data_IF_958967137898
#
_entry.id   IF_958967137898
#
_cell.length_a   1.000
_cell.length_b   1.000
_cell.length_c   1.000
_cell.angle_alpha   90.00
_cell.angle_beta   90.00
_cell.angle_gamma   90.00
#
_symmetry.space_group_name_H-M   'P 1'
#
loop_
_entity.id
_entity.type
_entity.pdbx_description
1 polymer ?
#
# COMPACT_ATOMS: atom_id res chain seq x y z
N UNK A 1 0.08 9.24 -23.45
CA UNK A 1 -0.68 7.95 -22.60
C UNK A 1 -0.68 8.50 -21.24
N UNK A 2 -1.98 8.10 -20.82
CA UNK A 2 -2.66 8.41 -19.83
C UNK A 2 -2.16 7.01 -18.83
N UNK A 3 -2.18 6.96 -17.36
CA UNK A 3 -1.80 6.22 -16.98
C UNK A 3 -2.81 4.63 -16.74
N UNK A 4 -3.86 5.21 -16.86
CA UNK A 4 -5.18 4.29 -17.10
C UNK A 4 -4.83 3.04 -18.50
N UNK A 5 -4.56 4.20 -19.31
CA UNK A 5 -4.91 3.71 -20.69
C UNK A 5 -3.41 2.50 -20.60
N UNK A 6 -2.67 2.90 -19.76
CA UNK A 6 -0.82 2.35 -20.41
C UNK A 6 -1.21 1.04 -19.24
N UNK A 7 -2.34 0.87 -17.93
CA UNK A 7 -2.14 -0.21 -17.45
C UNK A 7 -3.77 -1.16 -17.90
N UNK A 8 -4.21 -0.58 -19.03
CA UNK A 8 -5.65 -1.11 -19.80
C UNK A 8 -4.37 -2.31 -21.11
N UNK A 9 -3.49 -1.70 -21.47
CA UNK A 9 -3.08 -2.43 -22.79
C UNK A 9 -1.91 -3.52 -22.34
N UNK A 10 -1.39 -2.89 -21.18
CA UNK A 10 0.11 -4.05 -20.45
C UNK A 10 -0.71 -5.08 -19.68
N UNK A 11 -2.20 -5.08 -19.56
CA UNK A 11 -2.35 -6.44 -19.32
C UNK A 11 -2.96 -7.69 -19.96
N UNK A 12 -2.54 -8.84 -19.76
CA UNK A 12 -2.60 -9.94 -20.74
C UNK A 12 -3.85 -10.66 -19.77
N UNK A 13 -5.07 -11.32 -20.47
CA UNK A 13 -5.99 -11.92 -19.25
C UNK A 13 -5.71 -13.41 -19.63
N UNK A 14 -5.26 -14.36 -18.51
CA UNK A 14 -5.29 -15.81 -18.95
C UNK A 14 -6.32 -16.59 -18.55
N UNK A 15 -6.98 -17.38 -19.47
CA UNK A 15 -8.51 -18.33 -19.39
C UNK A 15 -7.66 -19.92 -19.19
N UNK A 16 -7.56 -20.31 -17.90
CA UNK A 16 -7.06 -21.35 -17.61
C UNK A 16 -8.28 -22.28 -17.18
N UNK A 17 -9.40 -22.13 -17.32
CA UNK A 17 -10.61 -23.02 -17.76
C UNK A 17 -11.60 -22.86 -18.96
N UNK A 18 -10.73 -22.41 -20.34
CA UNK A 18 -11.21 -22.14 -21.53
C UNK A 18 -11.41 -20.82 -21.91
N UNK A 19 -11.57 -20.61 -23.17
CA UNK A 19 -11.67 -19.01 -23.81
C UNK A 19 -12.94 -18.43 -23.78
N UNK A 20 -14.46 -19.10 -23.45
CA UNK A 20 -15.62 -19.08 -22.90
C UNK A 20 -15.69 -18.85 -21.60
N UNK A 21 -14.85 -18.76 -20.62
CA UNK A 21 -15.01 -18.55 -19.19
C UNK A 21 -14.16 -17.10 -18.65
N UNK A 22 -14.99 -16.75 -17.76
CA UNK A 22 -14.42 -15.66 -17.11
C UNK A 22 -12.21 -15.85 -17.22
N UNK A 23 -11.20 -14.62 -17.46
CA UNK A 23 -10.39 -15.11 -16.94
C UNK A 23 -9.82 -15.67 -15.38
N UNK A 24 -8.62 -16.56 -15.62
CA UNK A 24 -8.39 -16.98 -14.00
C UNK A 24 -7.18 -16.52 -13.85
N UNK A 25 -6.56 -15.48 -14.32
CA UNK A 25 -5.43 -14.92 -13.79
C UNK A 25 -5.16 -13.94 -15.25
N UNK A 26 -3.78 -12.68 -14.55
CA UNK A 26 -3.44 -11.75 -15.23
C UNK A 26 -2.11 -11.87 -15.17
N UNK A 27 -1.39 -11.46 -16.35
CA UNK A 27 -0.31 -11.23 -16.78
C UNK A 27 0.09 -10.02 -17.11
N UNK A 28 1.43 -9.46 -17.57
CA UNK A 28 1.49 -8.09 -18.20
C UNK A 28 2.50 -8.71 -19.41
N UNK A 29 2.25 -7.57 -20.19
CA UNK A 29 3.18 -7.34 -21.36
C UNK A 29 4.48 -7.11 -20.78
N UNK A 30 5.85 -7.68 -21.27
CA UNK A 30 6.76 -7.53 -20.83
C UNK A 30 7.74 -6.54 -20.93
N UNK A 31 7.08 -5.85 -22.54
CA UNK A 31 7.40 -4.56 -22.84
C UNK A 31 7.08 -3.59 -22.69
N UNK A 32 5.86 -3.21 -21.76
CA UNK A 32 5.34 -2.31 -21.41
C UNK A 32 5.78 -2.21 -19.69
N UNK A 33 6.44 -3.29 -19.08
CA UNK A 33 6.66 -3.31 -17.86
C UNK A 33 7.88 -1.36 -17.25
N UNK A 34 8.33 -1.78 -17.78
CA UNK A 34 9.26 0.01 -17.63
C UNK A 34 8.37 0.88 -17.36
N UNK A 35 7.32 1.32 -18.49
CA UNK A 35 6.75 2.18 -18.29
C UNK A 35 5.66 2.42 -17.40
N UNK A 36 5.01 1.03 -17.35
CA UNK A 36 3.95 1.12 -16.12
C UNK A 36 4.43 0.72 -14.88
N UNK A 37 5.32 -0.08 -14.14
CA UNK A 37 5.77 -0.22 -12.86
C UNK A 37 7.01 0.16 -12.69
N UNK A 38 7.82 0.37 -13.70
CA UNK A 38 9.68 0.39 -13.70
C UNK A 38 10.24 1.84 -13.72
N UNK A 39 8.99 2.98 -13.71
CA UNK A 39 9.60 4.20 -15.07
C UNK A 39 10.60 5.04 -13.91
N UNK A 40 11.04 4.64 -13.17
CA UNK A 40 12.18 5.35 -12.38
C UNK A 40 12.78 4.67 -11.85
N UNK A 41 12.75 2.85 -12.11
CA UNK A 41 13.69 2.14 -11.83
C UNK A 41 15.02 1.80 -12.68
N UNK A 42 16.50 1.19 -12.66
CA UNK A 42 17.12 0.88 -13.83
C UNK A 42 17.08 -0.10 -14.46
N UNK A 43 17.73 -0.08 -15.75
CA UNK A 43 17.22 -0.97 -17.04
C UNK A 43 17.89 -2.79 -16.19
N UNK A 44 18.34 -3.06 -15.21
CA UNK A 44 18.93 -3.87 -14.90
C UNK A 44 17.98 -4.86 -13.59
N UNK A 45 17.13 -3.69 -13.12
CA UNK A 45 15.90 -4.31 -12.31
C UNK A 45 14.95 -4.28 -12.87
N UNK A 46 14.88 -3.61 -14.00
CA UNK A 46 13.95 -4.43 -14.87
C UNK A 46 13.94 -5.30 -15.30
N UNK A 47 15.28 -5.49 -16.18
CA UNK A 47 15.64 -7.16 -16.49
C UNK A 47 15.55 -8.21 -15.48
N UNK A 48 15.62 -8.02 -14.82
CA UNK A 48 15.26 -8.93 -13.51
C UNK A 48 13.97 -9.18 -12.88
N UNK A 49 13.48 -7.90 -12.74
CA UNK A 49 11.75 -7.67 -12.32
C UNK A 49 10.90 -8.53 -13.37
N UNK A 50 11.30 -8.62 -14.54
CA UNK A 50 10.75 -9.23 -16.24
C UNK A 50 11.09 -10.52 -16.51
N UNK A 51 11.77 -11.35 -16.05
CA UNK A 51 11.81 -12.62 -15.76
C UNK A 51 11.93 -13.10 -14.86
N UNK A 52 11.65 -12.40 -13.36
CA UNK A 52 11.05 -12.71 -12.43
C UNK A 52 9.12 -13.18 -12.41
N UNK A 53 8.46 -12.11 -12.46
CA UNK A 53 7.29 -11.58 -12.61
C UNK A 53 6.46 -12.91 -13.21
N UNK A 54 5.17 -13.95 -12.36
CA UNK A 54 4.49 -14.36 -12.77
C UNK A 54 3.11 -14.05 -13.15
N UNK A 55 1.92 -15.06 -13.88
CA UNK A 55 0.71 -14.51 -13.58
C UNK A 55 -0.01 -14.45 -12.53
N UNK A 56 -0.72 -13.15 -11.78
CA UNK A 56 -1.32 -12.99 -10.74
C UNK A 56 -2.60 -13.90 -10.89
N UNK A 57 -3.19 -15.30 -9.57
CA UNK A 57 -4.61 -15.42 -9.89
C UNK A 57 -5.50 -14.21 -9.87
N UNK A 58 -6.63 -14.20 -10.44
CA UNK A 58 -7.67 -13.54 -10.30
C UNK A 58 -8.44 -13.27 -9.28
N UNK A 59 -8.69 -14.64 -8.48
CA UNK A 59 -10.23 -14.74 -7.85
C UNK A 59 -9.57 -14.13 -6.64
N UNK A 60 -8.98 -14.95 -5.96
CA UNK A 60 -7.49 -14.28 -4.65
C UNK A 60 -7.81 -12.83 -4.06
N UNK A 61 -7.43 -12.18 -6.32
CA UNK A 61 -7.63 -10.71 -5.94
C UNK A 61 -8.92 -9.83 -5.92
N UNK A 62 -9.69 -10.60 -6.21
CA UNK A 62 -10.87 -9.66 -6.49
C UNK A 62 -11.96 -10.59 -5.19
N UNK A 63 -10.94 -11.17 -4.14
CA UNK A 63 -11.97 -11.54 -3.28
C UNK A 63 -12.52 -10.23 -2.10
N UNK A 64 -13.52 -10.28 -1.38
CA UNK A 64 -13.93 -9.21 -0.58
C UNK A 64 -13.85 -9.84 0.91
N UNK A 65 -12.54 -8.59 1.22
CA UNK A 65 -12.63 -8.53 2.57
C UNK A 65 -13.29 -8.09 3.76
N UNK A 66 -13.70 -9.29 4.37
CA UNK A 66 -14.74 -8.14 5.82
C UNK A 66 -13.34 -7.77 6.64
N UNK A 67 -13.52 -6.94 7.15
CA UNK A 67 -12.33 -5.98 8.30
C UNK A 67 -13.27 -6.09 9.54
N UNK A 68 -12.60 -6.42 10.58
CA UNK A 68 -13.20 -5.30 12.15
C UNK A 68 -12.41 -5.00 12.30
N UNK A 69 -13.24 -4.08 13.32
CA UNK A 69 -12.78 -2.76 14.04
C UNK A 69 -11.26 -3.21 15.25
N UNK A 70 -12.04 -4.57 15.98
CA UNK A 70 -11.70 -5.19 16.75
C UNK A 70 -10.07 -5.67 16.61
N UNK A 71 -10.09 -6.34 14.81
CA UNK A 71 -8.85 -6.90 14.77
C UNK A 71 -7.67 -6.05 13.96
N UNK A 72 -8.48 -6.02 12.25
CA UNK A 72 -7.61 -4.59 11.64
C UNK A 72 -7.67 -3.33 12.14
N UNK A 73 -8.80 -2.73 13.08
CA UNK A 73 -8.76 -1.48 12.97
C UNK A 73 -7.56 -1.20 14.49
N UNK A 74 -7.19 -2.36 15.36
CA UNK A 74 -6.08 -2.27 16.04
C UNK A 74 -4.93 -2.34 15.76
N UNK A 75 -4.85 -2.73 14.38
CA UNK A 75 -3.17 -2.09 14.13
C UNK A 75 -2.54 -0.84 13.53
N UNK A 76 -1.55 -0.35 13.69
CA UNK A 76 -1.20 0.88 13.31
C UNK A 76 -1.07 0.67 11.63
N UNK A 77 -1.86 1.57 11.09
CA UNK A 77 -1.60 1.76 9.47
C UNK A 77 -0.83 2.52 9.55
N UNK A 78 0.20 2.51 8.34
CA UNK A 78 0.85 3.97 7.60
C UNK A 78 0.99 3.77 6.39
N UNK A 79 1.14 4.85 5.65
CA UNK A 79 0.50 4.80 4.26
C UNK A 79 1.62 5.63 3.44
N UNK A 80 2.40 5.26 2.61
CA UNK A 80 3.99 5.68 1.81
C UNK A 80 3.51 5.71 0.69
N UNK A 81 3.18 7.27 0.02
CA UNK A 81 2.88 7.51 -1.03
C UNK A 81 3.84 7.10 -2.28
N UNK A 82 3.97 6.72 -3.21
CA UNK A 82 4.64 6.41 -4.57
C UNK A 82 4.49 7.37 -5.44
N UNK A 83 5.10 8.96 -5.46
CA UNK A 83 4.62 9.84 -6.40
C UNK A 83 5.08 9.62 -7.60
N UNK A 84 5.48 9.00 -8.48
CA UNK A 84 5.57 8.43 -10.06
C UNK A 84 4.98 7.60 -10.66
N UNK A 85 4.26 6.84 -9.65
CA UNK A 85 2.96 5.70 -10.13
C UNK A 85 2.43 5.76 -11.17
N UNK A 86 2.45 5.12 -11.91
CA UNK A 86 1.50 4.73 -13.25
C UNK A 86 0.86 3.46 -13.32
N UNK A 87 1.04 2.57 -12.06
CA UNK A 87 -0.14 1.48 -12.07
C UNK A 87 -1.42 2.21 -10.85
N UNK A 88 -0.61 2.49 -9.88
CA UNK A 88 -1.43 3.14 -8.89
C UNK A 88 -1.24 4.86 -8.97
N UNK A 89 -2.52 5.11 -9.80
CA UNK A 89 -2.00 7.08 -9.90
C UNK A 89 -2.28 7.51 -8.58
N UNK A 90 -1.97 8.87 -8.37
CA UNK A 90 -2.20 9.39 -7.50
C UNK A 90 -3.64 9.90 -6.94
N UNK A 91 -4.61 10.04 -7.73
CA UNK A 91 -5.97 10.21 -7.34
C UNK A 91 -6.48 8.94 -7.44
N UNK A 92 -5.87 7.50 -7.12
CA UNK A 92 -6.25 6.13 -6.59
C UNK A 92 -5.70 6.45 -5.51
N UNK A 93 -4.21 6.33 -5.36
CA UNK A 93 -3.66 6.37 -3.64
C UNK A 93 -4.30 7.45 -2.74
N UNK A 94 -4.64 8.39 -3.13
CA UNK A 94 -5.47 9.45 -2.46
C UNK A 94 -6.95 8.86 -2.28
N UNK A 95 -7.49 7.82 -2.38
CA UNK A 95 -9.08 7.79 -3.25
C UNK A 95 -8.44 6.74 -1.55
N UNK A 96 -7.74 5.79 -1.65
CA UNK A 96 -7.69 4.62 -0.99
C UNK A 96 -7.52 5.27 0.12
N UNK A 97 -6.64 6.65 0.91
CA UNK A 97 -6.61 7.15 1.93
C UNK A 97 -7.80 7.56 2.62
N UNK A 98 -8.68 8.16 2.05
CA UNK A 98 -9.75 8.78 2.43
C UNK A 98 -10.61 7.64 2.68
N UNK A 99 -10.83 6.29 2.02
CA UNK A 99 -11.65 5.52 2.31
C UNK A 99 -11.41 4.79 3.81
N UNK A 100 -10.02 4.38 3.64
CA UNK A 100 -9.60 3.41 4.96
C UNK A 100 -8.48 4.25 5.63
N UNK A 101 -8.53 5.42 6.72
CA UNK A 101 -7.84 6.34 7.05
C UNK A 101 -6.39 5.66 7.90
N UNK A 102 -5.04 5.84 7.36
CA UNK A 102 -3.84 5.15 7.99
C UNK A 102 -4.04 6.42 9.30
N UNK A 103 -2.92 5.96 10.55
CA UNK A 103 -2.34 7.46 11.06
C UNK A 103 -1.39 8.04 10.62
N UNK A 104 -0.42 7.66 9.68
CA UNK A 104 0.13 8.58 9.19
C UNK A 104 0.40 8.25 7.57
N UNK A 105 0.58 9.49 6.65
CA UNK A 105 1.29 9.31 5.34
C UNK A 105 2.11 9.98 4.96
N UNK A 106 3.47 9.22 4.38
CA UNK A 106 4.21 9.26 3.84
C UNK A 106 4.65 9.51 2.39
N UNK A 107 5.58 10.42 1.70
CA UNK A 107 4.96 10.90 0.37
C UNK A 107 6.83 10.61 0.01
N UNK A 108 7.32 9.63 -1.00
CA UNK A 108 7.98 9.20 -1.60
C UNK A 108 8.45 9.89 -3.15
N UNK A 109 9.51 10.57 -3.03
CA UNK A 109 9.52 11.81 -4.15
C UNK A 109 9.83 10.83 -5.45
N UNK A 110 9.76 10.99 -6.45
CA UNK A 110 10.59 10.07 -7.78
C UNK A 110 10.42 8.55 -7.56
N UNK A 111 9.63 7.76 -6.78
CA UNK A 111 9.63 6.59 -6.47
C UNK A 111 8.46 6.36 -7.23
N UNK A 112 8.65 5.20 -8.47
CA UNK A 112 7.74 4.42 -8.89
C UNK A 112 6.94 3.22 -8.59
N UNK A 113 6.38 2.50 -8.78
CA UNK A 113 5.24 1.40 -8.20
C UNK A 113 6.11 0.34 -7.45
N UNK A 114 7.10 0.84 -7.99
CA UNK A 114 8.13 -0.35 -6.86
C UNK A 114 9.34 0.32 -6.09
N UNK A 115 9.28 1.30 -5.70
CA UNK A 115 10.36 2.23 -4.48
C UNK A 115 10.99 1.52 -3.96
N UNK A 116 11.27 -0.09 -4.11
CA UNK A 116 12.44 -0.77 -3.50
C UNK A 116 13.51 -0.78 -4.51
N UNK A 117 13.50 -0.81 -5.74
CA UNK A 117 14.22 -0.42 -6.35
C UNK A 117 14.28 0.77 -6.88
N UNK A 118 13.57 1.64 -7.47
CA UNK A 118 13.90 3.31 -8.02
C UNK A 118 14.00 4.13 -6.75
N UNK A 119 13.64 3.76 -5.63
CA UNK A 119 14.28 4.89 -4.22
C UNK A 119 14.50 3.71 -3.14
N UNK A 120 15.25 3.07 -3.10
CA UNK A 120 15.83 2.18 -1.73
C UNK A 120 15.78 2.62 -0.40
N UNK A 121 16.48 3.89 -0.72
CA UNK A 121 17.36 4.37 0.65
C UNK A 121 16.28 5.51 0.88
N UNK A 122 15.22 5.89 -0.01
CA UNK A 122 14.16 7.12 0.61
C UNK A 122 12.88 6.11 1.28
N UNK A 123 13.05 4.94 0.87
CA UNK A 123 12.06 3.71 1.42
C UNK A 123 12.58 3.81 2.65
N UNK A 124 13.97 3.04 2.76
CA UNK A 124 14.77 2.58 3.82
C UNK A 124 14.39 3.76 5.10
N UNK A 125 14.96 5.08 4.29
CA UNK A 125 14.97 5.90 5.64
C UNK A 125 13.21 6.09 6.44
N UNK A 126 12.50 6.02 5.46
CA UNK A 126 10.55 5.80 5.85
C UNK A 126 10.23 4.78 6.66
N UNK A 127 10.91 3.84 6.35
CA UNK A 127 10.42 2.49 7.04
C UNK A 127 11.33 2.60 8.75
N UNK A 128 12.48 3.13 8.69
CA UNK A 128 13.23 3.38 10.30
C UNK A 128 12.24 4.63 10.87
N UNK A 129 11.83 5.60 9.98
CA UNK A 129 10.80 6.51 11.03
C UNK A 129 10.19 6.11 11.44
N UNK A 130 9.34 5.43 10.69
CA UNK A 130 8.20 4.14 10.89
C UNK A 130 8.22 3.81 12.26
N UNK A 131 9.13 2.88 12.32
CA UNK A 131 9.65 1.82 13.40
C UNK A 131 9.89 2.93 14.72
N UNK A 132 10.28 4.30 14.56
CA UNK A 132 10.97 4.90 16.48
C UNK A 132 9.11 5.63 16.13
N UNK A 133 8.54 5.44 15.38
CA UNK A 133 6.69 6.12 15.75
C UNK A 133 6.36 5.57 17.48
N UNK A 134 6.07 6.36 18.23
CA UNK A 134 5.61 6.16 19.72
C UNK A 134 4.36 5.32 19.82
N UNK A 135 3.87 4.32 20.53
CA UNK A 135 2.79 3.76 20.54
C UNK A 135 1.77 4.30 20.70
N UNK A 136 0.52 4.79 20.19
CA UNK A 136 -0.59 4.90 20.72
C UNK A 136 -0.82 5.06 22.26
N UNK A 137 -0.78 6.04 23.07
CA UNK A 137 -1.72 6.40 23.86
C UNK A 137 -2.95 5.56 23.94
N UNK A 138 -2.63 4.63 24.51
CA UNK A 138 -4.73 4.30 25.01
C UNK A 138 -4.82 5.36 25.94
N UNK A 139 -5.65 6.45 25.87
CA UNK A 139 -6.61 7.68 26.95
C UNK A 139 -7.07 6.11 27.64
N UNK A 140 -6.24 5.54 28.98
CA UNK A 140 -7.16 5.53 29.92
C UNK A 140 -8.03 6.41 30.21
N UNK A 141 -8.90 6.27 30.86
CA UNK A 141 -9.99 6.22 31.18
C UNK A 141 -9.34 6.90 33.00
N UNK A 142 -9.25 8.11 33.16
CA UNK A 142 -8.18 9.07 34.17
C UNK A 142 -9.55 9.85 34.78
N UNK A 143 -10.85 9.03 35.30
CA UNK A 143 -11.59 9.91 35.98
C UNK A 143 -12.46 9.22 37.09
N UNK A 144 -11.29 8.12 37.81
CA UNK A 144 -11.64 7.50 38.82
C UNK A 144 -10.36 7.93 40.04
N UNK A 145 -9.87 8.43 39.81
CA UNK A 145 -8.18 8.34 40.77
C UNK A 145 -8.63 10.09 41.46
N UNK A 146 -9.18 11.04 41.12
CA UNK A 146 -9.13 12.14 42.35
C UNK A 146 -10.06 12.23 42.68
N UNK A 147 -11.10 10.93 43.38
CA UNK A 147 -12.08 11.69 44.15
C UNK A 147 -11.70 11.53 46.24
N UNK A 148 -10.56 10.65 45.89
CA UNK A 148 -9.79 10.12 47.25
C UNK A 148 -8.98 10.91 48.00
N UNK A 149 -8.56 12.19 47.34
CA UNK A 149 -7.59 12.84 47.97
C UNK A 149 -8.31 14.49 48.59
N UNK A 150 -9.25 13.92 48.42
CA UNK A 150 -9.70 15.66 49.09
C UNK A 150 -11.04 15.48 50.33
N UNK A 151 -10.99 14.36 51.22
CA UNK A 151 -11.43 13.98 52.21
C UNK A 151 -10.76 14.06 53.68
N UNK A 152 -9.34 13.97 53.79
CA UNK A 152 -8.73 14.00 54.95
C UNK A 152 -7.38 15.29 55.37
N UNK A 153 -7.98 16.19 55.29
CA UNK A 153 -8.16 17.50 56.25
C UNK A 153 -9.19 18.35 56.92
N UNK A 154 -9.73 17.36 58.02
CA UNK A 154 -10.38 18.06 58.80
C UNK A 154 -9.59 17.59 59.93
N UNK A 155 -8.89 18.32 60.89
CA UNK A 155 -8.56 18.53 61.65
C UNK A 155 -7.75 19.88 62.46
#
# INVERSE_FOLDING_TARGET
MNSNDLMREARIFLYGNGRNNPPTAVDFDKTLLRDLLFNHSSAKDVALASVSMRPIPLEPVLEKLTLSDTNYGSIRRFYIKTQEDRAISMYLQKAMIESDPPERVFRLKGSDHAPFFSRPQGLHKILVEIAEVPPKQTSGSTTTELRHLLENDTL
#
